data_IF_193321483083
#
_entry.id   IF_193321483083
#
_cell.length_a   1.000
_cell.length_b   1.000
_cell.length_c   1.000
_cell.angle_alpha   90.00
_cell.angle_beta   90.00
_cell.angle_gamma   90.00
#
_symmetry.space_group_name_H-M   'P 1'
#
loop_
_entity.id
_entity.type
_entity.pdbx_description
1 polymer ?
#
# COMPACT_ATOMS: atom_id res chain seq x y z
N UNK A 1 21.45 14.97 17.73
CA UNK A 1 22.59 13.87 18.11
C UNK A 1 21.59 12.10 17.96
N UNK A 2 22.41 11.62 16.87
CA UNK A 2 22.02 10.34 16.21
C UNK A 2 21.97 9.27 17.50
N UNK A 3 20.77 8.86 17.09
CA UNK A 3 20.82 6.84 17.02
C UNK A 3 19.68 6.34 17.42
N UNK A 4 18.58 5.65 16.46
CA UNK A 4 18.13 4.73 16.24
C UNK A 4 17.92 4.54 14.79
N UNK A 5 19.14 4.34 14.39
CA UNK A 5 19.34 3.55 13.24
C UNK A 5 19.27 1.85 13.53
N UNK A 6 17.99 1.32 14.02
CA UNK A 6 17.94 0.20 14.59
C UNK A 6 18.26 -0.63 12.93
N UNK A 7 18.81 -0.65 12.38
CA UNK A 7 19.40 -1.97 11.45
C UNK A 7 18.29 -2.82 10.98
N UNK A 8 16.43 -2.55 10.99
CA UNK A 8 15.85 -3.85 10.35
C UNK A 8 16.39 -3.93 8.80
N UNK A 9 16.46 -5.27 8.93
CA UNK A 9 17.10 -5.78 7.52
C UNK A 9 15.64 -6.40 6.90
N UNK A 10 15.11 -4.96 6.65
CA UNK A 10 14.15 -4.89 5.39
C UNK A 10 14.80 -5.56 4.07
N UNK A 11 14.33 -6.68 3.50
CA UNK A 11 14.88 -7.12 1.98
C UNK A 11 14.09 -5.73 1.00
N UNK A 12 13.64 -5.03 1.49
CA UNK A 12 13.00 -3.90 0.84
C UNK A 12 12.89 -2.84 1.64
N UNK A 13 12.93 -1.21 1.04
CA UNK A 13 13.24 -0.43 1.57
C UNK A 13 11.36 -0.25 1.34
N UNK A 14 10.84 0.60 2.68
CA UNK A 14 9.76 1.79 2.22
C UNK A 14 9.64 2.90 1.13
N UNK A 15 8.63 2.92 0.32
CA UNK A 15 8.98 3.84 -1.09
C UNK A 15 8.24 4.93 -0.77
N UNK A 16 7.71 5.94 0.94
CA UNK A 16 7.28 6.57 1.39
C UNK A 16 8.01 6.81 2.56
N UNK A 17 8.54 7.72 2.86
CA UNK A 17 8.38 8.51 4.30
C UNK A 17 7.20 8.77 4.86
N UNK A 18 7.23 8.24 6.28
CA UNK A 18 5.98 8.44 7.42
C UNK A 18 5.48 10.16 7.38
N UNK A 19 6.58 10.84 7.95
CA UNK A 19 6.68 12.20 8.25
C UNK A 19 5.64 13.54 7.33
N UNK A 20 5.07 12.65 6.03
CA UNK A 20 4.36 13.84 5.55
C UNK A 20 2.84 13.54 6.09
N UNK A 21 2.20 14.15 6.90
CA UNK A 21 1.09 14.47 7.77
C UNK A 21 0.08 15.01 6.39
N UNK A 22 -0.57 14.14 6.30
CA UNK A 22 -1.74 14.83 4.71
C UNK A 22 -2.69 14.16 5.72
N UNK A 23 -4.20 14.69 5.35
CA UNK A 23 -5.67 14.18 6.05
C UNK A 23 -6.14 12.99 5.15
N UNK A 24 -5.26 11.99 4.64
CA UNK A 24 -5.31 10.86 3.83
C UNK A 24 -5.42 9.82 5.08
N UNK A 25 -4.62 9.50 6.19
CA UNK A 25 -4.93 8.44 6.85
C UNK A 25 -6.11 7.54 6.86
N UNK A 26 -7.50 8.16 6.97
CA UNK A 26 -8.56 7.67 6.81
C UNK A 26 -8.78 6.32 5.33
N UNK A 27 -8.20 7.09 3.97
CA UNK A 27 -8.25 5.95 3.07
C UNK A 27 -6.88 5.47 3.37
N UNK A 28 -6.29 5.32 3.63
CA UNK A 28 -5.32 4.58 3.96
C UNK A 28 -5.65 3.48 4.81
N UNK A 29 -6.26 3.75 6.05
CA UNK A 29 -6.47 2.89 6.99
C UNK A 29 -7.63 2.06 6.27
N UNK A 30 -8.82 2.39 5.68
CA UNK A 30 -10.16 1.89 5.03
C UNK A 30 -9.33 0.71 4.18
N UNK A 31 -8.56 1.68 2.65
CA UNK A 31 -7.95 0.73 1.96
C UNK A 31 -7.00 -0.55 2.72
N UNK A 32 -6.28 -0.18 3.67
CA UNK A 32 -5.57 -1.57 4.86
C UNK A 32 -6.70 -2.62 4.79
N UNK A 33 -7.34 -2.22 5.60
CA UNK A 33 -8.39 -2.85 6.32
C UNK A 33 -9.56 -3.85 5.02
N UNK A 34 -9.69 -3.34 3.82
CA UNK A 34 -10.47 -3.66 2.86
C UNK A 34 -9.47 -4.92 2.29
N UNK A 35 -8.21 -3.96 1.89
CA UNK A 35 -7.25 -5.34 1.63
C UNK A 35 -6.95 -6.92 2.60
N UNK A 36 -7.09 -6.46 3.60
CA UNK A 36 -6.91 -7.54 4.63
C UNK A 36 -8.03 -8.53 4.87
N UNK A 37 -9.25 -8.02 4.72
CA UNK A 37 -10.38 -8.63 4.71
C UNK A 37 -10.93 -9.31 2.93
N UNK A 38 -9.79 -8.93 1.63
CA UNK A 38 -10.03 -9.44 0.26
C UNK A 38 -9.36 -10.79 0.71
N UNK A 39 -8.77 -11.95 1.60
CA UNK A 39 -8.04 -13.20 1.97
C UNK A 39 -9.72 -13.56 2.50
N UNK A 40 -10.39 -13.49 3.38
CA UNK A 40 -11.84 -14.54 3.47
C UNK A 40 -12.75 -14.22 2.18
N UNK A 41 -12.44 -14.00 0.86
CA UNK A 41 -13.06 -14.34 -0.39
C UNK A 41 -14.16 -13.14 -0.24
N UNK A 42 -14.47 -11.58 0.45
CA UNK A 42 -15.51 -11.08 0.59
C UNK A 42 -15.28 -10.12 -0.66
N UNK A 43 -13.89 -9.56 -0.53
CA UNK A 43 -13.98 -8.19 -1.79
C UNK A 43 -14.32 -7.60 -2.79
N UNK A 44 -15.11 -6.47 -2.88
CA UNK A 44 -15.11 -5.69 -4.25
C UNK A 44 -13.92 -5.47 -4.96
N UNK A 45 -13.55 -5.28 -6.23
CA UNK A 45 -12.21 -4.68 -6.41
C UNK A 45 -12.45 -3.21 -6.06
N UNK A 46 -11.64 -2.33 -5.47
CA UNK A 46 -11.80 -1.46 -4.79
C UNK A 46 -10.74 -0.32 -6.02
N UNK A 47 -11.42 0.57 -6.19
CA UNK A 47 -10.22 1.74 -7.27
C UNK A 47 -10.39 3.25 -7.16
N UNK A 48 -8.94 3.58 -6.66
CA UNK A 48 -8.62 4.74 -6.54
C UNK A 48 -9.23 6.04 -7.92
N UNK A 49 -9.93 6.95 -7.56
CA UNK A 49 -10.36 7.76 -8.37
C UNK A 49 -9.73 9.21 -8.47
N UNK A 50 -9.61 10.06 -8.64
CA UNK A 50 -9.51 11.33 -8.88
C UNK A 50 -8.75 12.17 -9.92
N UNK A 51 -8.26 13.37 -10.00
CA UNK A 51 -7.54 14.74 -10.53
C UNK A 51 -6.06 14.41 -10.66
N UNK A 52 -5.76 14.39 -11.65
CA UNK A 52 -3.80 14.09 -11.48
C UNK A 52 -3.58 14.77 -10.02
N UNK A 53 -2.69 14.13 -9.82
CA UNK A 53 -1.62 14.77 -8.70
C UNK A 53 -2.15 14.96 -6.83
N UNK A 54 -3.38 14.42 -7.05
CA UNK A 54 -4.37 13.97 -5.87
C UNK A 54 -3.41 13.36 -4.85
N UNK A 55 -2.53 12.89 -4.86
CA UNK A 55 -1.72 12.05 -4.16
C UNK A 55 -2.11 10.73 -4.24
N UNK A 56 -3.27 9.87 -5.24
CA UNK A 56 -3.91 8.39 -5.38
C UNK A 56 -2.16 7.58 -5.28
N UNK A 57 -1.25 8.09 -5.73
CA UNK A 57 0.23 7.17 -5.94
C UNK A 57 0.97 7.56 -4.61
N UNK A 58 0.43 8.02 -3.60
CA UNK A 58 1.15 7.90 -2.62
C UNK A 58 0.22 6.98 -1.45
N UNK A 59 -1.35 7.55 -1.53
CA UNK A 59 -1.77 6.84 -0.57
C UNK A 59 -1.90 5.05 -0.95
N UNK A 60 -1.67 4.67 -2.03
CA UNK A 60 -1.47 3.50 -2.98
C UNK A 60 -0.19 2.51 -2.60
N UNK A 61 0.92 3.23 -2.49
CA UNK A 61 1.90 3.14 -1.71
C UNK A 61 1.82 2.94 -0.40
N UNK A 62 1.49 3.58 0.56
CA UNK A 62 1.73 4.13 2.18
C UNK A 62 0.86 2.66 2.21
N UNK A 63 -0.37 2.07 1.45
CA UNK A 63 -1.10 0.72 1.95
C UNK A 63 -0.43 -0.07 1.68
N UNK A 64 0.63 -0.55 0.65
CA UNK A 64 1.18 -1.47 0.09
C UNK A 64 2.45 -1.91 1.25
N UNK A 65 3.03 -0.85 1.59
CA UNK A 65 3.80 -0.48 2.36
C UNK A 65 3.75 -1.14 3.65
N UNK A 66 2.67 -1.15 4.60
CA UNK A 66 1.76 -1.54 5.34
C UNK A 66 1.32 -2.87 5.30
N UNK A 67 0.74 -3.31 4.68
CA UNK A 67 0.72 -4.69 4.10
C UNK A 67 2.12 -5.19 4.20
N UNK A 68 3.23 -4.85 3.56
CA UNK A 68 4.65 -5.42 3.89
C UNK A 68 4.98 -5.90 5.11
N UNK A 69 4.85 -4.58 5.89
CA UNK A 69 5.35 -4.63 7.06
C UNK A 69 4.51 -4.38 8.96
N UNK A 70 3.32 -4.66 8.71
CA UNK A 70 2.53 -4.77 9.50
C UNK A 70 1.23 -5.71 9.86
N UNK A 71 1.72 -6.35 8.88
CA UNK A 71 0.72 -7.60 9.20
C UNK A 71 1.26 -8.31 10.35
N UNK A 72 0.02 -9.07 10.82
CA UNK A 72 0.37 -9.60 12.33
C UNK A 72 1.17 -11.26 12.60
N UNK A 73 1.27 -11.67 11.08
CA UNK A 73 1.49 -13.25 10.89
C UNK A 73 1.57 -12.84 9.56
N UNK A 74 3.04 -12.53 8.68
CA UNK A 74 3.18 -12.76 7.19
C UNK A 74 3.40 -13.66 7.01
N UNK A 75 3.81 -15.04 7.78
CA UNK A 75 3.80 -16.18 7.49
C UNK A 75 2.80 -17.18 7.20
N UNK A 76 1.49 -16.87 8.01
CA UNK A 76 0.32 -17.45 7.84
C UNK A 76 -0.39 -17.11 6.66
N UNK A 77 -0.35 -18.01 5.55
CA UNK A 77 -1.37 -18.28 4.09
C UNK A 77 -2.51 -17.49 4.19
N UNK A 78 -3.58 -18.07 5.61
CA UNK A 78 -5.02 -17.67 5.62
C UNK A 78 -5.06 -16.28 5.96
N UNK A 79 -4.15 -15.62 6.47
CA UNK A 79 -4.32 -14.20 7.59
C UNK A 79 -3.31 -13.15 6.58
N UNK A 80 -2.36 -13.57 6.11
CA UNK A 80 -1.09 -12.36 5.18
C UNK A 80 -1.66 -12.57 3.51
N UNK A 81 -1.50 -10.91 3.26
CA UNK A 81 -2.01 -10.39 1.95
C UNK A 81 -0.47 -10.18 1.15
N UNK A 82 -0.42 -10.34 -0.12
CA UNK A 82 0.97 -10.19 -0.64
C UNK A 82 0.64 -9.17 -1.70
N UNK A 83 1.03 -8.21 -1.99
CA UNK A 83 1.02 -7.14 -2.67
C UNK A 83 1.57 -7.14 -4.16
N UNK A 84 0.29 -7.28 -4.80
CA UNK A 84 1.03 -7.92 -6.44
C UNK A 84 0.77 -6.41 -7.06
N UNK A 85 1.86 -6.11 -7.59
CA UNK A 85 1.77 -4.62 -8.26
C UNK A 85 1.89 -4.69 -9.98
N UNK A 86 1.21 -4.23 -10.61
CA UNK A 86 0.64 -4.33 -12.07
C UNK A 86 0.47 -3.03 -12.73
N UNK A 87 1.18 -2.82 -13.93
CA UNK A 87 1.15 -1.32 -14.54
C UNK A 87 0.54 -2.05 -16.14
N UNK A 88 -0.28 -1.44 -16.37
CA UNK A 88 -0.81 -1.45 -17.51
C UNK A 88 -0.73 -0.30 -18.44
N UNK A 89 0.57 0.10 -19.31
CA UNK A 89 0.34 1.09 -20.64
C UNK A 89 -0.70 1.22 -21.60
N UNK A 90 -1.28 1.70 -21.49
CA UNK A 90 -2.81 2.39 -22.38
C UNK A 90 -1.64 2.76 -23.58
N UNK A 91 -1.37 2.30 -24.06
CA UNK A 91 -0.99 2.44 -25.82
C UNK A 91 -1.91 3.61 -26.46
N UNK A 92 -1.45 4.50 -26.78
CA UNK A 92 -2.09 5.41 -27.62
C UNK A 92 -2.22 5.30 -28.89
N UNK A 93 -3.32 4.47 -29.12
CA UNK A 93 -3.78 4.44 -30.98
C UNK A 93 -4.09 5.71 -31.36
N UNK A 94 -2.83 6.62 -31.29
CA UNK A 94 -3.29 7.99 -32.08
C UNK A 94 -2.99 7.28 -34.05
N UNK A 95 -3.41 7.11 -34.45
CA UNK A 95 -3.58 7.81 -36.46
C UNK A 95 -4.12 8.68 -36.36
#
# INVERSE_FOLDING_TARGET
>A
MNRIDSQAKWAIRPLVAAEVYTDRQEHIDYLYAAALKAITRRSMSTVLLGQRRMGKTEIFKRVVNRLFFEQEDPHDPEQSVVPVYSFFRIQSLIN
#
